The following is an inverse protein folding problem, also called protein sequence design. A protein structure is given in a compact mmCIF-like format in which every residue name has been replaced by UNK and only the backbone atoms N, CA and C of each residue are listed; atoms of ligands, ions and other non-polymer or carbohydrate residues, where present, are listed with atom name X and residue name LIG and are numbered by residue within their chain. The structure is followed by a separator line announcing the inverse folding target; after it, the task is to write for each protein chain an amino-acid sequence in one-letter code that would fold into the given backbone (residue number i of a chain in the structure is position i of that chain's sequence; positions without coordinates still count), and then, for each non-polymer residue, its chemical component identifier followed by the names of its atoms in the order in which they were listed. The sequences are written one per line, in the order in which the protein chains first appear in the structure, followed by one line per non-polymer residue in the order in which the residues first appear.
data_IF_777776437040
#
_entry.id   IF_777776437040
#
_cell.length_a   1.000
_cell.length_b   1.000
_cell.length_c   1.000
_cell.angle_alpha   90.00
_cell.angle_beta   90.00
_cell.angle_gamma   90.00
#
_symmetry.space_group_name_H-M   'P 1'
#
loop_
_entity.id
_entity.type
_entity.pdbx_description
1 polymer ?
#
# COMPACT_ATOMS: atom_id res chain seq x y z
N UNK A 1 -27.99 16.79 38.91
CA UNK A 1 -28.60 16.05 37.87
C UNK A 1 -26.68 15.51 36.91
N UNK A 2 -26.51 14.24 36.82
CA UNK A 2 -24.51 14.25 35.89
C UNK A 2 -25.46 13.74 34.35
N UNK A 3 -24.64 14.95 33.93
CA UNK A 3 -24.57 14.53 32.19
C UNK A 3 -24.37 13.18 31.77
N UNK A 4 -25.02 11.97 31.52
CA UNK A 4 -25.02 11.48 30.78
C UNK A 4 -24.11 11.65 29.49
N UNK A 5 -22.59 11.63 29.44
CA UNK A 5 -21.57 11.37 28.23
C UNK A 5 -22.11 10.58 27.44
N UNK A 6 -22.79 11.02 26.35
CA UNK A 6 -23.04 9.85 25.16
C UNK A 6 -22.02 9.99 24.57
N UNK A 7 -21.17 8.92 24.79
CA UNK A 7 -19.95 8.31 23.76
C UNK A 7 -20.74 8.05 21.99
N UNK A 8 -20.94 8.88 21.75
CA UNK A 8 -21.24 8.00 20.35
C UNK A 8 -20.18 7.81 19.41
N UNK A 9 -20.80 6.60 18.88
CA UNK A 9 -19.99 5.53 18.82
C UNK A 9 -18.94 6.32 17.52
N UNK A 10 -17.50 6.72 17.63
CA UNK A 10 -16.32 7.21 16.85
C UNK A 10 -16.33 5.37 16.24
N UNK A 11 -17.00 4.71 15.63
CA UNK A 11 -17.25 3.93 14.77
C UNK A 11 -16.13 4.02 13.16
N UNK A 12 -15.13 4.71 13.45
CA UNK A 12 -14.20 4.95 12.35
C UNK A 12 -14.47 3.29 11.48
N UNK A 13 -15.56 3.08 10.94
CA UNK A 13 -15.52 1.91 9.79
C UNK A 13 -14.21 2.08 8.69
N UNK A 14 -13.07 1.71 9.19
CA UNK A 14 -11.78 1.48 8.11
C UNK A 14 -12.39 0.38 7.57
N UNK A 15 -13.00 0.34 6.47
CA UNK A 15 -13.10 -0.18 5.16
C UNK A 15 -11.93 -1.51 4.78
N UNK A 16 -10.98 -0.54 5.32
CA UNK A 16 -9.38 -1.36 5.01
C UNK A 16 -8.63 -1.43 6.35
N UNK A 17 -7.89 -2.80 6.60
CA UNK A 17 -6.91 -2.83 7.60
C UNK A 17 -5.86 -2.08 7.75
N UNK A 18 -5.72 -0.81 8.57
CA UNK A 18 -4.17 -0.44 8.73
C UNK A 18 -3.43 -1.50 8.88
N UNK A 19 -2.25 -1.18 8.70
CA UNK A 19 -0.85 -1.61 8.92
C UNK A 19 0.27 -0.75 8.43
N UNK A 20 1.57 -1.03 9.19
CA UNK A 20 2.63 -0.75 8.98
C UNK A 20 3.79 -1.07 8.52
N UNK A 21 4.39 -1.08 7.47
CA UNK A 21 5.65 -1.35 7.07
C UNK A 21 6.88 -0.84 7.54
N UNK A 22 7.71 -1.18 8.27
CA UNK A 22 8.92 -0.48 9.08
C UNK A 22 9.82 -0.28 8.02
N UNK A 23 9.67 -1.02 6.91
CA UNK A 23 10.95 -1.10 5.73
C UNK A 23 11.02 -2.18 5.35
N UNK A 24 11.26 -2.62 4.19
CA UNK A 24 11.09 -4.12 3.58
C UNK A 24 12.04 -3.90 2.24
N UNK A 25 13.41 -3.91 2.43
CA UNK A 25 14.00 -3.01 1.33
C UNK A 25 14.74 -4.33 -0.32
N UNK A 26 14.45 -5.17 0.12
CA UNK A 26 15.07 -6.27 -0.17
C UNK A 26 13.91 -7.79 -0.50
N UNK A 27 13.93 -8.10 -1.63
CA UNK A 27 12.64 -9.49 -2.05
C UNK A 27 12.56 -10.53 -1.51
N UNK A 28 13.79 -10.45 -0.69
CA UNK A 28 13.80 -11.71 0.41
C UNK A 28 13.19 -11.56 1.85
N UNK A 29 13.36 -10.68 2.20
CA UNK A 29 12.80 -9.53 2.92
C UNK A 29 11.28 -8.91 3.20
N UNK A 30 10.71 -9.30 2.06
CA UNK A 30 9.46 -8.18 1.73
C UNK A 30 8.59 -8.45 2.55
N UNK A 31 7.98 -7.60 2.98
CA UNK A 31 6.84 -7.27 4.16
C UNK A 31 5.55 -8.28 3.41
N UNK A 32 5.29 -8.90 4.54
CA UNK A 32 4.23 -10.14 4.08
C UNK A 32 2.74 -9.50 4.10
N UNK A 33 2.24 -9.31 2.72
CA UNK A 33 0.44 -9.77 2.87
C UNK A 33 0.09 -10.72 3.69
N UNK A 34 -0.30 -11.25 4.50
CA UNK A 34 -0.84 -12.23 5.17
C UNK A 34 -2.34 -12.74 4.77
N UNK A 35 -3.32 -11.88 4.50
CA UNK A 35 -4.47 -12.29 4.16
C UNK A 35 -4.97 -11.03 2.96
N UNK A 36 -4.22 -11.87 1.61
CA UNK A 36 -4.50 -10.87 0.74
C UNK A 36 -5.54 -11.02 -0.02
N UNK A 37 -6.82 -11.78 0.98
CA UNK A 37 -8.47 -11.59 0.81
C UNK A 37 -9.23 -10.72 1.43
N UNK A 38 -8.48 -10.06 2.32
CA UNK A 38 -9.38 -9.00 3.14
C UNK A 38 -8.44 -7.21 2.58
N UNK A 39 -9.91 -6.63 3.25
CA UNK A 39 -9.01 -5.16 2.24
C UNK A 39 -8.24 -4.84 3.39
N UNK A 40 -7.00 -4.55 2.84
CA UNK A 40 -5.94 -4.01 3.90
C UNK A 40 -5.01 -2.65 2.98
N UNK A 41 -5.24 -1.50 3.77
CA UNK A 41 -4.09 -0.84 4.11
C UNK A 41 -2.66 -0.95 4.45
N UNK A 42 -1.59 -1.04 3.40
CA UNK A 42 -0.08 -0.98 4.30
C UNK A 42 0.51 0.22 3.74
N UNK A 43 0.75 1.51 5.08
CA UNK A 43 1.82 2.52 4.94
C UNK A 43 3.23 2.24 5.37
N UNK A 44 3.86 3.31 5.24
CA UNK A 44 5.26 3.32 4.79
C UNK A 44 5.73 4.61 4.22
N UNK A 45 7.23 4.73 5.03
CA UNK A 45 8.11 6.06 4.54
C UNK A 45 8.86 5.33 3.74
N UNK A 46 9.24 6.20 2.17
CA UNK A 46 10.53 5.59 1.60
C UNK A 46 11.09 7.54 1.34
N UNK A 47 12.61 7.22 1.92
CA UNK A 47 13.71 8.18 1.20
C UNK A 47 13.70 8.32 0.23
N UNK A 48 14.46 9.32 -0.36
CA UNK A 48 14.96 9.54 -2.33
C UNK A 48 15.78 7.70 -2.27
N UNK A 49 15.15 7.11 -3.71
CA UNK A 49 15.78 5.94 -3.99
C UNK A 49 15.74 4.92 -3.57
N UNK A 50 14.95 4.45 -2.49
CA UNK A 50 14.35 3.39 -2.12
C UNK A 50 13.14 2.64 -2.33
N UNK A 51 13.21 1.65 -2.33
CA UNK A 51 12.06 0.86 -2.59
C UNK A 51 12.04 -0.15 -1.40
N UNK A 52 10.33 -0.54 -1.00
CA UNK A 52 9.88 -1.07 -0.43
C UNK A 52 8.90 -2.41 -1.00
N UNK A 53 9.50 -3.85 -0.66
CA UNK A 53 8.95 -4.97 -1.61
C UNK A 53 7.99 -5.35 -0.37
N UNK A 54 6.85 -6.26 -1.02
CA UNK A 54 5.62 -6.85 -0.20
C UNK A 54 5.54 -8.26 -0.57
N UNK A 55 5.16 -8.93 0.05
CA UNK A 55 4.98 -10.83 -0.80
C UNK A 55 3.51 -10.96 -0.40
N UNK A 56 3.30 -11.83 -1.52
CA UNK A 56 1.64 -12.53 -1.25
C UNK A 56 1.44 -13.24 -1.84
N UNK A 57 0.83 -14.54 -1.08
CA UNK A 57 0.39 -15.78 -1.90
C UNK A 57 -0.90 -16.23 -2.21
N UNK A 58 -1.19 -16.87 -3.25
CA UNK A 58 -2.69 -16.30 -4.25
C UNK A 58 -3.15 -17.83 -4.93
N UNK A 59 -4.44 -18.01 -4.28
CA UNK A 59 -4.60 -19.00 -5.37
C UNK A 59 -4.75 -19.04 -6.58
N UNK A 60 -5.23 -19.70 -7.72
CA UNK A 60 -5.04 -19.68 -9.15
C UNK A 60 -5.77 -18.75 -9.65
N UNK A 61 -6.22 -17.58 -10.50
CA UNK A 61 -7.07 -16.43 -10.43
C UNK A 61 -7.43 -16.02 -9.82
N UNK A 62 -6.95 -15.48 -9.14
CA UNK A 62 -7.04 -14.47 -7.84
C UNK A 62 -7.41 -13.01 -8.51
N UNK A 63 -8.09 -12.37 -8.17
CA UNK A 63 -7.93 -11.08 -8.72
C UNK A 63 -7.36 -10.14 -7.22
N UNK A 64 -6.22 -9.39 -7.80
CA UNK A 64 -5.49 -8.47 -7.09
C UNK A 64 -6.68 -7.43 -7.56
N UNK A 65 -6.68 -6.62 -6.39
CA UNK A 65 -7.31 -5.12 -7.09
C UNK A 65 -6.42 -3.87 -5.58
N UNK A 66 -5.87 -2.85 -6.82
CA UNK A 66 -4.13 -2.53 -5.52
C UNK A 66 -4.42 -0.88 -6.35
N UNK A 67 -4.24 0.14 -5.24
CA UNK A 67 -3.65 1.49 -5.38
C UNK A 67 -2.89 1.88 -4.43
N UNK A 68 -2.44 2.69 -5.37
CA UNK A 68 -1.11 3.37 -4.13
C UNK A 68 -1.74 4.78 -3.59
N UNK A 69 -1.34 5.60 -2.98
CA UNK A 69 -1.73 6.59 -2.19
C UNK A 69 -0.02 7.62 -1.78
N UNK A 70 -0.08 8.56 -1.49
CA UNK A 70 0.79 9.66 -1.13
C UNK A 70 0.61 10.59 -0.12
N UNK A 71 0.44 10.61 0.87
CA UNK A 71 0.27 11.67 2.11
C UNK A 71 0.17 13.26 1.55
N UNK A 72 -1.00 13.66 1.93
CA UNK A 72 -1.41 15.10 0.86
C UNK A 72 -0.49 16.05 1.53
N UNK A 73 0.01 16.17 2.33
CA UNK A 73 1.03 17.22 2.46
C UNK A 73 2.17 16.72 2.28
N UNK A 74 2.39 15.35 1.79
CA UNK A 74 3.91 15.06 0.95
C UNK A 74 4.65 16.17 -0.53
N UNK A 75 5.84 16.18 -0.20
CA UNK A 75 6.50 17.02 -1.60
C UNK A 75 5.72 16.23 -2.74
N UNK A 76 5.03 17.79 -3.58
CA UNK A 76 4.58 17.31 -4.90
C UNK A 76 5.19 16.18 -5.75
N UNK A 77 6.51 16.60 -5.43
CA UNK A 77 7.34 15.73 -6.53
C UNK A 77 7.69 14.09 -5.57
N UNK A 78 7.09 13.67 -4.82
CA UNK A 78 7.10 12.58 -4.29
C UNK A 78 5.86 11.59 -4.91
N UNK A 79 6.43 10.63 -6.29
CA UNK A 79 5.24 10.13 -7.55
C UNK A 79 6.03 8.81 -7.33
N UNK A 80 5.40 8.01 -6.42
CA UNK A 80 6.09 6.74 -6.51
C UNK A 80 5.63 6.11 -7.30
N UNK A 81 6.45 5.00 -7.92
CA UNK A 81 5.78 3.87 -8.63
C UNK A 81 5.26 2.39 -8.33
N UNK A 82 4.39 1.81 -8.35
CA UNK A 82 3.67 0.58 -8.16
C UNK A 82 4.51 -0.44 -9.09
N UNK A 83 5.08 -1.39 -8.40
CA UNK A 83 5.03 -2.66 -9.33
C UNK A 83 4.66 -3.88 -8.96
N UNK A 84 3.98 -4.56 -9.90
CA UNK A 84 4.04 -5.82 -9.60
C UNK A 84 4.55 -6.98 -10.64
N UNK A 85 5.37 -8.23 -9.64
CA UNK A 85 6.40 -9.10 -10.01
C UNK A 85 5.48 -10.33 -9.71
N UNK A 86 6.33 -10.74 -10.89
CA UNK A 86 5.14 -12.72 -10.60
C UNK A 86 5.70 -13.41 -11.72
N UNK A 87 5.23 -14.99 -11.55
CA UNK A 87 5.24 -15.90 -12.87
C UNK A 87 4.04 -15.66 -13.92
N UNK A 88 4.56 -15.66 -15.30
CA UNK A 88 4.07 -15.52 -16.25
C UNK A 88 3.73 -13.92 -16.51
N UNK A 89 4.52 -12.75 -15.71
CA UNK A 89 3.75 -11.81 -15.89
C UNK A 89 4.80 -11.16 -17.05
N UNK A 90 4.54 -10.35 -17.94
CA UNK A 90 5.08 -9.82 -19.38
C UNK A 90 5.27 -8.22 -18.94
N UNK A 91 5.96 -7.49 -19.06
CA UNK A 91 6.41 -6.09 -19.11
C UNK A 91 8.05 -5.40 -18.70
N UNK A 92 8.44 -4.76 -18.29
CA UNK A 92 9.21 -4.00 -18.15
C UNK A 92 10.51 -4.25 -17.40
N UNK A 93 11.54 -4.16 -17.70
CA UNK A 93 12.59 -4.77 -16.97
C UNK A 93 12.56 -3.22 -15.69
N UNK A 94 12.77 -4.25 -14.53
CA UNK A 94 12.25 -3.15 -13.13
C UNK A 94 14.14 -2.68 -13.08
N UNK A 95 14.21 -1.89 -12.04
CA UNK A 95 15.86 -1.25 -11.60
C UNK A 95 16.34 -2.08 -10.42
N UNK A 96 15.74 -3.51 -10.37
CA UNK A 96 16.02 -4.70 -9.01
C UNK A 96 16.43 -6.25 -9.59
N UNK A 97 17.07 -6.83 -9.22
CA UNK A 97 16.45 -8.39 -9.85
C UNK A 97 15.57 -8.83 -9.67
N UNK A 98 14.89 -9.82 -10.12
CA UNK A 98 13.84 -10.46 -10.58
C UNK A 98 14.35 -11.84 -10.03
N UNK A 99 13.31 -12.48 -8.99
CA UNK A 99 13.37 -14.29 -9.13
C UNK A 99 13.14 -14.48 -10.67
N UNK A 100 13.92 -15.82 -10.83
CA UNK A 100 14.00 -16.54 -12.08
C UNK A 100 12.55 -17.17 -12.96
N UNK A 101 12.15 -16.91 -13.78
CA UNK A 101 11.11 -16.59 -14.15
C UNK A 101 9.97 -15.82 -14.11
N UNK A 102 10.11 -14.95 -13.13
CA UNK A 102 9.56 -13.77 -12.98
C UNK A 102 9.40 -12.40 -14.05
N UNK A 103 8.72 -12.16 -14.58
CA UNK A 103 8.17 -10.85 -14.96
C UNK A 103 8.04 -9.67 -13.68
N UNK A 104 7.73 -8.56 -14.85
CA UNK A 104 7.51 -7.53 -13.69
C UNK A 104 6.69 -6.47 -14.37
N UNK A 105 5.61 -5.60 -13.59
CA UNK A 105 4.78 -4.74 -14.62
C UNK A 105 4.68 -3.13 -13.71
N UNK A 106 4.65 -2.16 -14.16
CA UNK A 106 4.83 -1.05 -13.66
C UNK A 106 3.71 -0.44 -13.63
N UNK A 107 3.10 0.74 -12.81
CA UNK A 107 2.32 1.81 -12.82
C UNK A 107 2.59 2.36 -12.02
N UNK A 108 2.38 3.44 -12.74
CA UNK A 108 2.44 4.94 -12.73
C UNK A 108 1.54 5.82 -13.57
N UNK A 109 1.64 7.50 -12.36
CA UNK A 109 0.73 8.73 -12.21
C UNK A 109 -0.80 8.45 -12.15
N UNK A 110 -1.52 8.87 -12.96
CA UNK A 110 -2.90 9.28 -12.02
C UNK A 110 -2.88 10.18 -11.04
N UNK A 111 -2.08 11.09 -10.07
CA UNK A 111 -2.11 11.42 -9.58
C UNK A 111 -3.26 12.59 -9.39
N UNK A 112 -4.21 12.39 -8.20
CA UNK A 112 -5.53 13.60 -8.01
C UNK A 112 -5.44 13.52 -6.38
N UNK A 113 -5.95 14.64 -6.51
CA UNK A 113 -6.11 15.25 -4.98
C UNK A 113 -7.25 13.91 -3.90
N UNK A 114 -7.37 13.39 -2.92
CA UNK A 114 -8.23 12.84 -2.82
C UNK A 114 -8.29 13.12 -1.20
N UNK A 115 -9.60 12.79 -0.58
CA UNK A 115 -10.08 13.05 1.06
C UNK A 115 -11.35 12.05 0.77
N UNK A 116 -11.48 11.36 1.79
CA UNK A 116 -12.02 10.37 2.66
C UNK A 116 -11.40 9.20 3.48
N UNK A 117 -12.18 8.88 3.81
CA UNK A 117 -12.09 7.57 5.03
C UNK A 117 -11.07 8.24 5.74
N UNK A 118 -11.09 8.80 6.50
CA UNK A 118 -9.72 9.89 7.38
C UNK A 118 -8.50 9.84 6.91
N UNK A 119 -8.31 9.74 5.36
CA UNK A 119 -7.04 10.03 4.36
C UNK A 119 -7.27 11.94 3.90
N UNK A 120 -6.33 12.19 3.88
CA UNK A 120 -6.10 13.56 2.85
C UNK A 120 -5.04 13.33 2.05
N UNK A 121 -4.75 12.95 0.95
CA UNK A 121 -4.02 12.19 0.32
C UNK A 121 -3.93 12.95 -0.96
N UNK A 122 -3.18 12.27 -2.18
CA UNK A 122 -3.35 12.61 -3.65
C UNK A 122 -3.27 10.27 -3.85
N UNK A 123 -4.38 10.07 -4.65
CA UNK A 123 -4.63 8.99 -4.76
C UNK A 123 -3.57 8.95 -6.26
N UNK A 124 -3.02 7.66 -6.52
CA UNK A 124 -2.03 7.36 -7.74
C UNK A 124 -2.77 6.83 -8.80
N UNK A 125 -1.27 5.39 -9.41
CA UNK A 125 -1.71 4.60 -9.97
C UNK A 125 -3.32 3.20 -9.32
N UNK A 126 -3.44 3.03 -10.18
CA UNK A 126 -4.29 1.65 -9.27
C UNK A 126 -4.69 1.04 -10.54
N UNK A 127 -4.87 -0.98 -10.19
CA UNK A 127 -4.77 -1.49 -11.01
C UNK A 127 -5.83 -2.96 -10.57
N UNK A 128 -6.24 -3.35 -11.38
CA UNK A 128 -7.00 -4.79 -11.10
C UNK A 128 -6.35 -5.84 -12.15
N UNK A 129 -5.58 -6.94 -11.46
CA UNK A 129 -5.24 -7.77 -12.48
C UNK A 129 -5.55 -8.89 -12.15
N UNK A 130 -5.29 -10.37 -12.79
CA UNK A 130 -5.84 -11.57 -12.05
C UNK A 130 -4.93 -12.56 -12.51
N UNK A 131 -4.33 -12.69 -11.34
CA UNK A 131 -2.99 -13.47 -11.17
C UNK A 131 -3.14 -15.21 -11.36
N UNK A 132 -1.96 -15.65 -11.77
CA UNK A 132 -1.56 -17.15 -11.53
C UNK A 132 -2.00 -17.55 -9.92
N UNK A 133 -1.74 -18.81 -9.96
CA UNK A 133 -1.93 -19.06 -8.13
C UNK A 133 -0.09 -19.11 -7.83
N UNK A 134 0.31 -18.82 -6.69
CA UNK A 134 1.80 -19.03 -5.91
C UNK A 134 2.22 -17.65 -5.96
N UNK A 135 3.42 -17.38 -5.68
CA UNK A 135 3.52 -16.19 -5.05
C UNK A 135 4.21 -15.12 -6.29
N UNK A 136 3.43 -13.79 -5.62
CA UNK A 136 3.71 -12.55 -6.16
C UNK A 136 4.36 -11.78 -5.58
N UNK A 137 5.15 -10.73 -5.63
CA UNK A 137 5.11 -9.28 -5.38
C UNK A 137 4.36 -8.09 -5.63
N UNK A 138 4.89 -7.34 -4.43
CA UNK A 138 4.40 -5.75 -5.10
C UNK A 138 5.55 -4.93 -4.69
N UNK A 139 5.76 -3.91 -5.36
CA UNK A 139 7.02 -2.77 -4.87
C UNK A 139 6.64 -1.55 -4.92
N UNK A 140 7.04 -0.37 -3.94
CA UNK A 140 6.85 0.55 -3.93
C UNK A 140 8.25 1.49 -3.72
N UNK A 141 8.68 2.11 -5.39
CA UNK A 141 9.59 3.02 -5.55
C UNK A 141 9.52 4.12 -5.37
N UNK A 142 10.25 4.97 -4.75
CA UNK A 142 10.27 6.18 -4.13
C UNK A 142 10.25 7.26 -5.43
N UNK A 143 11.81 6.86 -6.14
CA UNK A 143 12.34 7.73 -7.39
C UNK A 143 13.11 8.88 -6.95
N UNK A 144 13.26 9.99 -7.32
CA UNK A 144 14.12 11.11 -6.87
C UNK A 144 13.51 11.61 -5.72
N UNK A 145 12.72 11.52 -5.13
CA UNK A 145 11.90 12.02 -4.02
C UNK A 145 11.63 11.09 -2.89
N UNK A 146 11.41 11.66 -1.37
CA UNK A 146 10.74 10.72 -0.42
C UNK A 146 9.25 11.28 0.29
N UNK A 147 8.76 10.37 0.56
CA UNK A 147 7.88 10.56 1.50
C UNK A 147 6.83 9.34 2.14
N UNK A 148 5.80 9.51 2.78
CA UNK A 148 4.71 8.88 3.00
C UNK A 148 3.91 8.19 1.97
N UNK A 149 3.85 7.04 2.05
CA UNK A 149 2.70 6.24 0.93
C UNK A 149 1.99 5.46 1.60
N UNK A 150 0.72 4.75 0.89
CA UNK A 150 -0.14 4.03 1.15
C UNK A 150 -0.31 2.82 -0.09
N UNK A 151 -0.15 1.85 0.62
CA UNK A 151 -0.69 0.89 -0.60
C UNK A 151 -2.15 -0.02 -0.18
N UNK A 152 -3.02 0.47 -0.66
CA UNK A 152 -4.63 0.18 -0.80
C UNK A 152 -4.42 -1.66 -1.38
N UNK A 153 -5.20 -2.64 -0.88
CA UNK A 153 -5.47 -3.65 -1.82
C UNK A 153 -6.79 -3.76 -0.97
N UNK A 154 -8.11 -4.10 -2.29
CA UNK A 154 -9.18 -4.22 -2.05
C UNK A 154 -9.34 -5.72 -1.28
N UNK A 155 -10.69 -6.15 -1.06
CA UNK A 155 -10.92 -7.59 -0.42
C UNK A 155 -11.92 -7.32 0.59
N UNK A 156 -12.67 -8.65 1.26
CA UNK A 156 -13.61 -8.59 2.20
C UNK A 156 -13.39 -7.50 3.50
N UNK A 157 -14.37 -6.59 3.67
CA UNK A 157 -14.03 -5.58 4.69
C UNK A 157 -14.75 -6.41 6.11
N UNK A 158 -13.35 -6.38 6.68
CA UNK A 158 -13.37 -6.99 8.35
C UNK A 158 -12.56 -6.41 9.06
N UNK A 159 -13.26 -5.89 10.69
CA UNK A 159 -12.25 -5.43 11.47
C UNK A 159 -10.95 -6.06 11.79
N UNK A 160 -10.52 -4.87 12.10
CA UNK A 160 -8.83 -5.76 12.05
C UNK A 160 -7.69 -4.51 11.51
N UNK A 161 -6.56 -4.71 11.81
CA UNK A 161 -5.37 -4.06 11.60
C UNK A 161 -4.33 -4.07 12.78
N UNK A 162 -3.12 -3.37 12.99
CA UNK A 162 -2.11 -3.03 13.81
C UNK A 162 -2.17 -1.92 14.71
N UNK A 163 -2.13 -1.58 15.87
CA UNK A 163 -1.56 -0.86 16.53
C UNK A 163 -1.16 0.37 15.72
N UNK A 164 0.51 -0.49 15.48
CA UNK A 164 1.00 0.77 14.34
C UNK A 164 0.67 1.24 12.87
N UNK A 165 -0.03 0.38 12.13
CA UNK A 165 -0.71 1.00 11.23
C UNK A 165 -2.00 2.00 11.15
N UNK A 166 -2.56 1.66 12.94
CA UNK A 166 -3.33 3.08 13.03
C UNK A 166 -2.73 3.99 13.69
N UNK A 167 -1.72 4.18 13.86
CA UNK A 167 -0.57 5.57 14.49
C UNK A 167 0.23 5.89 13.39
N UNK A 168 -0.20 5.25 12.22
CA UNK A 168 0.40 5.75 11.32
C UNK A 168 -0.78 6.49 10.47
N UNK A 169 -1.95 6.58 10.11
CA UNK A 169 -2.33 7.98 9.69
C UNK A 169 -2.34 8.87 9.74
N UNK A 170 -2.16 9.56 10.92
CA UNK A 170 -1.91 10.45 11.14
C UNK A 170 -0.51 11.44 10.49
N UNK A 171 0.29 10.45 11.12
CA UNK A 171 1.92 10.89 10.12
C UNK A 171 1.61 10.28 8.45
N UNK A 172 1.31 9.96 7.76
CA UNK A 172 0.57 9.56 6.54
C UNK A 172 -0.07 11.36 6.29
N UNK A 173 -1.20 11.21 6.75
CA UNK A 173 -2.14 12.74 6.56
C UNK A 173 -1.00 14.03 6.69
N UNK A 174 0.00 14.16 7.38
CA UNK A 174 0.81 15.39 7.78
C UNK A 174 2.33 14.96 7.05
N UNK A 175 2.68 14.01 5.83
CA UNK A 175 3.84 13.51 5.43
C UNK A 175 4.92 13.96 6.58
N UNK A 176 4.87 13.46 7.87
CA UNK A 176 6.02 14.20 8.67
C UNK A 176 5.83 12.93 10.13
N UNK A 177 6.69 13.42 11.12
CA UNK A 177 6.72 12.71 12.31
C UNK A 177 5.97 13.34 13.06
N UNK A 178 5.05 12.79 13.69
CA UNK A 178 4.10 13.18 14.82
C UNK A 178 5.05 13.95 16.23
#
# INVERSE_FOLDING_TARGET
MRPLVLLLGLGLALAHQPFWNPGSPRLEAAYPIARPTVAQVVMGRLAPGEIHFFRLEVPQGFTLDMALFVGGACPEAFRPRLWLLGPGLRGEVPPFPLPEGYGARAYQGGWREYRGHGLVARKGPEARERLPGGVHYLAVEAGATGGYYLLSLAGEEVPGGSPEGFAAIPRFNRCGES
#
